data_IF_581980910809
#
_entry.id   IF_581980910809
#
_cell.length_a   1.000
_cell.length_b   1.000
_cell.length_c   1.000
_cell.angle_alpha   90.00
_cell.angle_beta   90.00
_cell.angle_gamma   90.00
#
_symmetry.space_group_name_H-M   'P 1'
#
loop_
_entity.id
_entity.type
_entity.pdbx_description
1 polymer ?
#
# COMPACT_ATOMS: atom_id res chain seq x y z
N UNK A 1 6.36 5.37 20.64
CA UNK A 1 5.84 4.80 22.00
C UNK A 1 7.19 4.64 22.86
N UNK A 2 7.24 4.39 24.27
CA UNK A 2 8.78 4.31 24.76
C UNK A 2 9.37 3.08 24.67
N UNK A 3 10.27 3.12 23.95
CA UNK A 3 11.30 1.93 23.70
C UNK A 3 11.15 0.99 24.64
N UNK A 4 11.15 1.08 26.27
CA UNK A 4 10.72 -0.11 26.86
C UNK A 4 9.49 -0.72 26.44
N UNK A 5 8.64 -0.16 26.26
CA UNK A 5 7.21 -0.39 26.37
C UNK A 5 6.98 -1.42 24.51
N UNK A 6 7.73 -1.28 23.58
CA UNK A 6 8.02 -1.61 22.72
C UNK A 6 8.63 -3.12 22.98
N UNK A 7 9.86 -2.99 23.77
CA UNK A 7 10.37 -4.18 24.46
C UNK A 7 10.18 -5.26 25.00
N UNK A 8 9.08 -4.90 26.13
CA UNK A 8 8.44 -5.73 26.88
C UNK A 8 6.71 -5.86 25.96
N UNK A 9 6.55 -5.53 25.12
CA UNK A 9 5.33 -5.89 24.10
C UNK A 9 5.92 -7.08 23.45
N UNK A 10 7.08 -6.87 22.45
CA UNK A 10 8.38 -7.46 21.44
C UNK A 10 8.16 -9.30 22.42
N UNK A 11 8.68 -9.00 23.86
CA UNK A 11 8.82 -10.33 24.74
C UNK A 11 7.49 -10.43 25.12
N UNK A 12 6.08 -10.43 25.28
CA UNK A 12 4.66 -10.67 25.22
C UNK A 12 4.46 -11.35 24.16
N UNK A 13 4.49 -10.53 22.65
CA UNK A 13 4.44 -11.41 21.50
C UNK A 13 4.80 -12.70 21.28
N UNK A 14 6.39 -12.71 21.29
CA UNK A 14 6.65 -13.51 20.70
C UNK A 14 6.46 -15.12 21.91
N UNK A 15 5.39 -14.84 22.59
CA UNK A 15 5.39 -16.13 23.59
C UNK A 15 3.85 -16.67 23.57
N UNK A 16 3.58 -15.57 22.62
CA UNK A 16 1.62 -15.88 21.76
C UNK A 16 2.02 -17.66 20.51
N UNK A 17 1.66 -18.25 20.93
CA UNK A 17 1.15 -19.46 20.29
C UNK A 17 0.21 -19.61 19.36
N UNK A 18 0.24 -19.21 17.61
CA UNK A 18 -1.14 -19.29 17.07
C UNK A 18 -2.14 -20.22 16.78
N UNK A 19 -3.22 -20.36 16.67
CA UNK A 19 -4.14 -21.36 17.08
C UNK A 19 -4.12 -21.98 15.81
N UNK A 20 -3.90 -23.63 15.49
CA UNK A 20 -3.83 -24.27 14.20
C UNK A 20 -5.46 -24.20 13.33
N UNK A 21 -5.08 -23.59 12.51
CA UNK A 21 -5.85 -23.33 11.36
C UNK A 21 -5.69 -23.87 10.31
N UNK A 22 -6.38 -23.88 9.25
CA UNK A 22 -6.10 -24.20 7.53
C UNK A 22 -5.13 -23.12 7.21
N UNK A 23 -4.96 -21.45 8.19
CA UNK A 23 -4.44 -20.71 7.76
C UNK A 23 -3.00 -21.06 8.30
N UNK A 24 -2.72 -21.46 9.46
CA UNK A 24 -1.61 -21.78 9.92
C UNK A 24 -0.44 -22.95 9.40
N UNK A 25 -1.82 -23.94 9.32
CA UNK A 25 -1.03 -25.04 8.93
C UNK A 25 -0.31 -25.06 6.99
N UNK A 26 -1.06 -24.02 6.50
CA UNK A 26 -0.81 -23.98 5.06
C UNK A 26 0.82 -22.43 5.09
N UNK A 27 1.05 -21.66 5.79
CA UNK A 27 1.27 -20.46 6.24
C UNK A 27 3.48 -21.30 5.71
N UNK A 28 4.16 -20.66 5.23
CA UNK A 28 3.99 -19.24 4.21
C UNK A 28 3.20 -19.02 3.00
N UNK A 29 2.48 -19.97 2.70
CA UNK A 29 2.17 -20.34 1.12
C UNK A 29 0.63 -19.62 1.18
N UNK A 30 0.30 -19.49 0.02
CA UNK A 30 -1.70 -18.93 0.45
C UNK A 30 -2.53 -20.23 -0.32
N UNK A 31 -3.85 -19.96 0.41
CA UNK A 31 -4.87 -21.44 0.43
C UNK A 31 -5.16 -20.93 -1.23
N UNK A 32 -5.76 -22.06 -1.93
CA UNK A 32 -6.95 -22.09 -3.64
C UNK A 32 -8.15 -21.21 -3.06
N UNK A 33 -8.47 -21.30 -3.95
CA UNK A 33 -9.83 -19.96 -3.84
C UNK A 33 -10.84 -21.01 -3.13
N UNK A 34 -11.05 -22.50 -3.64
CA UNK A 34 -11.87 -23.30 -3.09
C UNK A 34 -11.52 -23.56 -1.48
N UNK A 35 -10.31 -23.29 -0.93
CA UNK A 35 -10.21 -23.39 0.52
C UNK A 35 -10.64 -22.69 1.06
N UNK A 36 -10.33 -21.28 0.36
CA UNK A 36 -10.80 -20.01 1.42
C UNK A 36 -12.20 -20.01 1.40
N UNK A 37 -13.42 -20.39 0.82
CA UNK A 37 -14.78 -20.37 0.90
C UNK A 37 -15.14 -21.92 2.12
N UNK A 38 -14.14 -22.17 2.35
CA UNK A 38 -14.60 -23.09 3.89
C UNK A 38 -13.50 -22.31 4.61
N UNK A 39 -12.34 -21.83 4.87
CA UNK A 39 -11.94 -21.11 5.69
C UNK A 39 -12.37 -20.08 7.06
N UNK A 40 -12.22 -20.15 8.22
CA UNK A 40 -12.78 -19.13 8.98
C UNK A 40 -12.91 -17.77 8.51
N UNK A 41 -13.99 -17.21 8.74
CA UNK A 41 -14.06 -16.07 8.78
C UNK A 41 -13.49 -14.84 9.46
N UNK A 42 -13.34 -13.78 9.25
CA UNK A 42 -12.47 -12.89 9.93
C UNK A 42 -10.71 -12.99 9.53
N UNK A 43 -10.38 -11.99 10.50
CA UNK A 43 -8.69 -12.07 10.78
C UNK A 43 -8.30 -12.86 12.11
N UNK A 44 -7.51 -14.19 11.63
CA UNK A 44 -6.66 -15.32 12.41
C UNK A 44 -5.20 -14.55 12.94
N UNK A 45 -4.80 -15.05 13.61
CA UNK A 45 -3.26 -14.36 14.18
C UNK A 45 -3.00 -16.24 13.54
N UNK A 46 -1.85 -16.34 12.46
CA UNK A 46 -1.18 -17.63 11.91
C UNK A 46 0.11 -17.56 12.53
N UNK A 47 0.72 -16.82 12.53
CA UNK A 47 2.33 -17.01 12.93
C UNK A 47 2.52 -15.63 13.73
N UNK A 48 3.60 -15.78 14.36
CA UNK A 48 4.09 -14.62 15.23
C UNK A 48 5.92 -15.17 14.95
N UNK A 49 6.30 -14.24 13.86
CA UNK A 49 7.76 -14.27 13.37
C UNK A 49 8.65 -13.73 13.96
N UNK A 50 9.71 -13.76 14.72
CA UNK A 50 10.54 -13.35 15.41
C UNK A 50 12.39 -13.65 14.56
N UNK A 51 12.50 -12.72 14.57
CA UNK A 51 13.95 -12.86 13.46
C UNK A 51 14.85 -11.32 13.95
N UNK A 52 16.27 -11.06 14.13
CA UNK A 52 16.96 -9.86 14.74
C UNK A 52 16.59 -8.66 14.32
N UNK A 53 15.90 -8.00 13.48
CA UNK A 53 15.40 -6.99 13.04
C UNK A 53 14.03 -6.88 13.90
N UNK A 54 13.35 -7.75 14.58
CA UNK A 54 12.04 -7.40 15.24
C UNK A 54 11.28 -8.56 15.49
N UNK A 55 10.01 -8.24 15.79
CA UNK A 55 8.88 -9.00 15.52
C UNK A 55 7.40 -9.23 15.34
N UNK A 56 7.06 -9.99 14.43
CA UNK A 56 5.87 -9.96 13.67
C UNK A 56 4.73 -10.97 13.85
N UNK A 57 3.81 -10.09 14.37
CA UNK A 57 2.36 -11.18 14.22
C UNK A 57 1.99 -11.16 12.88
N UNK A 58 2.12 -12.18 12.20
CA UNK A 58 1.05 -12.69 11.14
C UNK A 58 -0.74 -12.55 11.50
N UNK A 59 -1.20 -12.20 10.61
CA UNK A 59 -2.82 -12.47 10.57
C UNK A 59 -3.75 -12.98 8.76
N UNK A 60 -3.79 -13.72 9.20
CA UNK A 60 -4.89 -14.19 7.74
C UNK A 60 -5.96 -14.24 7.51
N UNK A 61 -6.41 -13.73 6.55
CA UNK A 61 -8.04 -13.52 6.55
C UNK A 61 -8.12 -13.97 4.72
N UNK A 62 -9.30 -14.21 4.70
CA UNK A 62 -10.15 -15.02 3.09
C UNK A 62 -10.87 -13.25 3.04
N UNK A 63 -10.37 -12.63 1.96
CA UNK A 63 -10.92 -11.26 0.97
C UNK A 63 -11.21 -11.75 -0.24
N UNK A 64 -12.31 -10.57 0.01
CA UNK A 64 -12.83 -10.45 -1.93
C UNK A 64 -12.30 -9.35 -2.68
N UNK A 65 -11.70 -9.51 -3.99
CA UNK A 65 -11.54 -7.98 -4.96
C UNK A 65 -12.64 -8.79 -6.29
N UNK A 66 -12.52 -7.85 -7.02
CA UNK A 66 -12.74 -7.65 -8.51
C UNK A 66 -11.74 -7.68 -9.61
N UNK A 67 -12.00 -8.83 -9.97
CA UNK A 67 -11.14 -8.60 -11.74
C UNK A 67 -12.46 -8.42 -12.55
N UNK A 68 -11.78 -7.60 -13.95
CA UNK A 68 -12.46 -7.20 -14.75
C UNK A 68 -11.75 -7.96 -16.14
N UNK A 69 -12.44 -8.70 -16.78
CA UNK A 69 -11.58 -9.49 -17.65
C UNK A 69 -12.82 -8.99 -19.23
N UNK A 70 -12.15 -8.78 -20.23
CA UNK A 70 -12.21 -8.54 -21.09
C UNK A 70 -13.07 -10.09 -22.01
N UNK A 71 -14.43 -9.97 -21.91
CA UNK A 71 -15.13 -11.25 -22.93
C UNK A 71 -15.13 -10.91 -24.84
N UNK A 72 -14.82 -11.90 -24.82
CA UNK A 72 -14.59 -12.07 -26.40
C UNK A 72 -16.21 -12.09 -26.88
N UNK A 73 -16.23 -11.37 -27.47
CA UNK A 73 -18.11 -11.41 -27.94
C UNK A 73 -18.24 -12.33 -29.03
N UNK A 74 -17.19 -13.07 -29.68
CA UNK A 74 -17.62 -14.17 -30.62
C UNK A 74 -17.22 -15.52 -29.60
N UNK A 75 -16.92 -15.48 -28.36
CA UNK A 75 -16.85 -16.96 -27.81
C UNK A 75 -18.03 -16.94 -26.67
N UNK A 76 -19.30 -16.00 -26.88
CA UNK A 76 -20.79 -15.80 -26.31
C UNK A 76 -22.13 -16.07 -27.24
N UNK A 77 -21.63 -15.99 -28.33
CA UNK A 77 -22.51 -15.83 -29.68
C UNK A 77 -22.37 -17.27 -30.50
N UNK A 78 -23.33 -18.30 -29.83
CA UNK A 78 -23.87 -19.28 -30.91
C UNK A 78 -24.09 -18.34 -32.12
N UNK A 79 -23.01 -19.00 -33.38
CA UNK A 79 -23.01 -18.12 -34.59
C UNK A 79 -24.45 -17.35 -35.01
N UNK A 80 -24.60 -16.39 -35.03
CA UNK A 80 -25.89 -15.81 -35.10
C UNK A 80 -26.62 -14.72 -34.24
N UNK A 81 -26.14 -14.41 -32.59
CA UNK A 81 -27.12 -14.23 -32.05
C UNK A 81 -26.73 -12.65 -31.74
N UNK A 82 -27.45 -11.65 -32.40
CA UNK A 82 -27.55 -10.44 -32.42
C UNK A 82 -27.26 -8.97 -31.65
N UNK A 83 -27.80 -10.08 -30.90
CA UNK A 83 -28.01 -9.71 -29.12
C UNK A 83 -26.89 -8.27 -28.56
N UNK A 84 -25.68 -8.79 -29.39
CA UNK A 84 -24.17 -8.19 -28.81
C UNK A 84 -23.85 -7.06 -29.90
N UNK A 85 -24.74 -7.10 -31.09
CA UNK A 85 -24.19 -6.40 -32.24
C UNK A 85 -23.44 -4.73 -32.17
N UNK A 86 -24.63 -4.04 -31.64
CA UNK A 86 -24.13 -2.86 -30.82
C UNK A 86 -23.08 -2.26 -30.03
N UNK A 87 -22.13 -3.43 -29.19
CA UNK A 87 -21.74 -3.57 -28.04
C UNK A 87 -20.25 -3.59 -29.12
N UNK A 88 -19.72 -2.03 -28.83
CA UNK A 88 -17.87 -2.70 -28.89
C UNK A 88 -16.67 -3.34 -28.33
N UNK A 89 -17.57 -3.65 -26.89
CA UNK A 89 -16.53 -4.57 -25.55
C UNK A 89 -17.84 -4.72 -24.71
N UNK A 90 -17.18 -6.14 -24.57
CA UNK A 90 -17.98 -6.87 -23.53
C UNK A 90 -17.03 -7.17 -22.16
N UNK A 91 -17.29 -6.73 -20.73
CA UNK A 91 -16.38 -6.45 -19.79
C UNK A 91 -17.16 -7.21 -18.92
N UNK A 92 -16.54 -8.75 -18.54
CA UNK A 92 -16.87 -9.68 -17.27
C UNK A 92 -16.69 -8.52 -16.16
N UNK A 93 -17.08 -8.72 -15.02
CA UNK A 93 -16.40 -8.09 -13.50
C UNK A 93 -16.45 -9.78 -12.75
N UNK A 94 -15.76 -10.14 -12.45
CA UNK A 94 -15.84 -11.37 -11.30
C UNK A 94 -15.27 -11.33 -10.07
N UNK A 95 -16.07 -11.69 -8.91
CA UNK A 95 -16.04 -11.69 -7.92
C UNK A 95 -14.48 -12.35 -7.41
N UNK A 96 -13.53 -12.28 -6.97
CA UNK A 96 -12.47 -13.56 -6.75
C UNK A 96 -11.88 -13.35 -4.99
N UNK A 97 -11.88 -14.67 -4.29
CA UNK A 97 -11.07 -14.90 -3.21
C UNK A 97 -10.09 -14.88 -3.18
N UNK A 98 -9.33 -14.24 -2.30
CA UNK A 98 -7.64 -14.01 -1.82
C UNK A 98 -7.40 -14.29 -0.87
N UNK A 99 -6.08 -15.37 0.06
CA UNK A 99 -5.79 -15.11 1.01
C UNK A 99 -4.80 -13.85 1.01
N UNK A 100 -5.46 -13.12 2.36
CA UNK A 100 -4.55 -11.55 2.47
C UNK A 100 -3.52 -12.14 3.91
N UNK A 101 -2.73 -11.87 3.87
CA UNK A 101 -1.50 -11.74 5.25
C UNK A 101 -1.35 -10.01 5.51
N UNK A 102 -1.99 -9.90 6.78
CA UNK A 102 -2.06 -8.78 7.36
C UNK A 102 -0.61 -8.60 8.45
N UNK A 103 0.45 -7.99 8.59
CA UNK A 103 1.41 -7.77 9.56
C UNK A 103 1.76 -6.34 10.28
N UNK A 104 1.59 -6.58 11.82
CA UNK A 104 2.00 -5.82 12.73
C UNK A 104 3.49 -6.20 13.08
N UNK A 105 4.36 -5.28 12.91
CA UNK A 105 5.66 -5.24 12.47
C UNK A 105 6.22 -4.42 13.72
N UNK A 106 7.24 -5.01 14.82
CA UNK A 106 7.53 -3.89 16.04
C UNK A 106 9.13 -4.42 15.70
N UNK A 107 9.85 -2.87 14.97
CA UNK A 107 11.33 -3.50 15.09
C UNK A 107 12.19 -3.31 16.46
N UNK A 108 12.97 -4.02 16.32
CA UNK A 108 13.99 -3.96 17.77
C UNK A 108 14.53 -2.47 17.46
N UNK A 109 14.73 -2.01 16.76
CA UNK A 109 15.41 -0.28 16.88
C UNK A 109 14.29 0.73 16.33
N UNK A 110 14.25 1.78 17.01
CA UNK A 110 13.65 2.85 16.53
C UNK A 110 12.38 2.85 17.67
N UNK A 111 11.18 3.77 17.61
CA UNK A 111 10.20 4.24 18.23
C UNK A 111 8.96 4.44 17.00
N UNK A 112 8.86 3.32 16.36
CA UNK A 112 7.90 3.59 15.45
C UNK A 112 7.52 1.52 15.20
N UNK A 113 6.25 1.24 15.03
CA UNK A 113 5.60 -0.06 14.40
C UNK A 113 4.93 0.05 13.13
N UNK A 114 5.25 -0.78 12.51
CA UNK A 114 4.23 -0.76 11.09
C UNK A 114 2.99 -1.83 11.07
N UNK A 115 1.99 -0.82 10.58
CA UNK A 115 0.53 -1.67 10.47
C UNK A 115 1.06 -2.26 8.87
N UNK A 116 1.02 -3.23 8.56
CA UNK A 116 1.31 -3.26 6.76
C UNK A 116 -0.20 -4.42 6.56
N UNK A 117 -0.84 -3.74 5.79
CA UNK A 117 -2.23 -4.36 4.94
C UNK A 117 -1.77 -5.40 3.80
N UNK A 118 -2.54 -6.19 3.44
CA UNK A 118 -2.35 -7.09 2.06
C UNK A 118 -3.27 -6.03 0.75
N UNK A 119 -3.07 -5.23 0.25
CA UNK A 119 -4.07 -4.59 -0.82
C UNK A 119 -3.18 -4.20 -1.90
N UNK A 120 -4.22 -6.00 -2.71
CA UNK A 120 -3.96 -6.37 -3.95
C UNK A 120 -3.97 -5.31 -4.73
N UNK A 121 -3.82 -5.14 -6.43
CA UNK A 121 -4.42 -4.12 -7.32
C UNK A 121 -6.08 -4.71 -6.96
N UNK A 122 -6.72 -3.57 -8.06
CA UNK A 122 -7.77 -3.69 -7.58
C UNK A 122 -8.93 -3.61 -6.83
N UNK A 123 -8.08 -3.54 -5.43
CA UNK A 123 -9.10 -3.59 -4.30
C UNK A 123 -9.50 -2.26 -3.69
N UNK A 124 -10.33 -2.22 -3.18
CA UNK A 124 -10.62 -0.39 -2.73
C UNK A 124 -10.25 -0.52 -1.23
N UNK A 125 -9.98 0.84 -1.03
CA UNK A 125 -9.24 1.88 0.26
C UNK A 125 -10.08 1.35 1.15
N UNK A 126 -11.21 1.43 1.03
CA UNK A 126 -12.14 0.84 2.43
C UNK A 126 -11.83 -0.51 2.89
N UNK A 127 -11.28 -1.28 1.78
CA UNK A 127 -11.38 -2.68 2.81
C UNK A 127 -10.38 -2.91 3.68
N UNK A 128 -8.72 -2.24 3.11
CA UNK A 128 -7.56 -2.07 4.00
C UNK A 128 -7.60 -0.93 4.74
N UNK A 129 -8.29 0.10 5.19
CA UNK A 129 -8.70 0.75 6.25
C UNK A 129 -9.60 -0.31 7.40
N UNK A 130 -10.62 -0.79 6.80
CA UNK A 130 -11.14 -2.27 7.66
C UNK A 130 -10.51 -3.13 8.11
N UNK A 131 -9.79 -3.23 7.02
CA UNK A 131 -7.94 -4.58 7.58
C UNK A 131 -7.12 -4.27 8.80
N UNK A 132 -6.70 -2.70 8.73
CA UNK A 132 -6.46 -2.39 9.63
C UNK A 132 -6.79 -2.42 11.05
N UNK A 133 -8.04 -1.87 10.83
CA UNK A 133 -9.05 -1.76 12.15
C UNK A 133 -9.19 -2.90 12.53
N UNK A 134 -9.01 -4.37 12.14
CA UNK A 134 -9.32 -5.41 12.32
C UNK A 134 -8.11 -5.67 12.89
N UNK A 135 -6.69 -5.68 12.59
CA UNK A 135 -5.67 -5.95 12.93
C UNK A 135 -5.51 -5.37 14.06
N UNK A 136 -5.38 -3.94 14.38
CA UNK A 136 -5.26 -3.38 15.12
C UNK A 136 -5.96 -3.52 16.66
N UNK A 137 -7.35 -4.05 16.54
CA UNK A 137 -8.03 -4.92 17.39
C UNK A 137 -7.88 -5.77 17.77
N UNK A 138 -7.20 -6.84 17.33
CA UNK A 138 -6.71 -8.08 17.30
C UNK A 138 -5.43 -8.08 18.18
N UNK A 139 -4.40 -6.74 18.03
CA UNK A 139 -3.14 -6.60 19.07
C UNK A 139 -3.57 -5.81 19.86
N UNK A 140 -4.60 -5.32 20.10
CA UNK A 140 -4.88 -4.82 21.77
C UNK A 140 -5.71 -6.05 22.27
N UNK A 141 -6.08 -7.05 21.62
CA UNK A 141 -7.09 -8.06 22.33
C UNK A 141 -6.01 -8.51 23.08
N UNK A 142 -4.48 -9.34 22.19
CA UNK A 142 -3.22 -9.80 22.64
C UNK A 142 -2.63 -9.25 22.87
N UNK A 143 -2.24 -8.02 23.02
CA UNK A 143 -1.90 -7.35 24.01
C UNK A 143 -2.29 -6.70 25.39
N UNK A 144 -3.15 -5.95 25.25
CA UNK A 144 -3.67 -5.56 26.31
C UNK A 144 -3.29 -3.79 25.72
N UNK A 145 -2.90 -3.53 25.28
CA UNK A 145 -2.00 -2.31 25.01
C UNK A 145 -2.68 -1.59 23.96
N UNK A 146 -2.89 -0.26 24.00
CA UNK A 146 -3.42 0.79 22.96
C UNK A 146 -2.76 0.77 22.19
N UNK A 147 -2.95 1.06 20.71
CA UNK A 147 -2.19 1.29 19.34
C UNK A 147 -1.82 3.08 19.74
N UNK A 148 -0.46 3.05 19.46
CA UNK A 148 -0.44 4.62 19.37
C UNK A 148 -1.15 5.23 17.88
N UNK A 149 -1.64 7.06 18.35
CA UNK A 149 -1.91 7.54 16.76
C UNK A 149 -0.78 7.14 15.54
N UNK A 150 -1.15 7.49 14.71
CA UNK A 150 -0.55 6.95 13.63
C UNK A 150 0.17 8.77 13.16
N UNK A 151 1.32 8.00 12.55
CA UNK A 151 2.48 9.52 12.30
C UNK A 151 1.41 9.94 10.98
N UNK A 152 1.21 10.79 10.95
CA UNK A 152 1.34 11.68 9.63
C UNK A 152 2.08 11.92 8.57
N UNK A 153 1.56 11.21 7.72
CA UNK A 153 2.73 11.46 6.28
C UNK A 153 2.47 12.07 5.37
N UNK A 154 1.75 12.88 5.55
CA UNK A 154 1.15 13.95 4.28
C UNK A 154 2.26 14.95 4.08
N UNK A 155 2.99 15.47 4.97
CA UNK A 155 4.12 15.96 5.06
C UNK A 155 5.01 15.22 3.95
N UNK A 156 4.90 14.16 3.84
CA UNK A 156 5.78 13.33 2.37
C UNK A 156 6.18 13.88 1.16
N UNK A 157 4.61 14.10 0.56
CA UNK A 157 4.19 14.57 -0.18
C UNK A 157 5.36 15.90 -1.29
N UNK A 158 5.25 16.94 -0.25
CA UNK A 158 6.44 18.28 -0.35
C UNK A 158 7.82 17.73 -0.38
N UNK A 159 7.82 17.18 0.36
CA UNK A 159 9.25 17.04 1.27
C UNK A 159 9.96 15.64 0.40
N UNK A 160 9.38 14.89 -0.33
CA UNK A 160 9.69 14.16 -1.18
C UNK A 160 9.72 14.95 -2.67
N UNK A 161 8.84 15.08 -2.96
CA UNK A 161 8.70 16.21 -3.81
C UNK A 161 9.80 16.55 -4.42
N UNK A 162 10.42 17.23 -3.57
CA UNK A 162 11.20 18.61 -3.96
C UNK A 162 13.11 17.92 -3.55
N UNK A 163 13.21 17.04 -3.11
CA UNK A 163 14.29 16.03 -2.77
C UNK A 163 14.59 15.66 -4.40
N UNK A 164 15.79 15.94 -5.30
CA UNK A 164 15.92 15.70 -6.09
C UNK A 164 16.75 13.99 -5.81
N UNK A 165 17.49 13.14 -4.83
CA UNK A 165 18.47 12.40 -4.07
C UNK A 165 16.70 11.36 -4.39
N UNK A 166 15.68 11.11 -4.40
CA UNK A 166 14.53 10.59 -4.25
C UNK A 166 14.67 10.02 -5.82
N UNK A 167 14.04 8.91 -6.21
CA UNK A 167 13.48 8.17 -7.37
C UNK A 167 12.44 9.02 -8.03
N UNK A 168 12.20 8.30 -9.16
CA UNK A 168 11.11 8.78 -10.27
C UNK A 168 9.94 9.18 -10.12
N UNK A 169 9.48 10.98 -10.12
CA UNK A 169 8.23 10.93 -9.60
C UNK A 169 7.21 10.60 -11.44
N UNK A 170 6.06 10.09 -10.55
CA UNK A 170 5.54 9.26 -12.28
C UNK A 170 4.34 9.65 -11.85
N UNK A 171 3.63 10.48 -11.10
CA UNK A 171 2.56 10.71 -10.36
C UNK A 171 2.53 11.71 -9.63
N UNK A 172 1.44 13.14 -9.67
CA UNK A 172 1.54 14.20 -9.04
C UNK A 172 0.25 14.85 -9.25
N UNK A 173 -0.57 15.16 -8.32
CA UNK A 173 -1.64 15.64 -7.98
C UNK A 173 -1.43 16.83 -7.22
N UNK A 174 -1.95 17.90 -7.55
CA UNK A 174 -1.55 19.33 -7.00
C UNK A 174 -2.89 20.55 -7.39
N UNK A 175 -2.70 21.44 -6.45
CA UNK A 175 -3.59 22.57 -6.85
C UNK A 175 -2.60 23.52 -7.31
N UNK A 176 -3.35 24.55 -8.13
CA UNK A 176 -2.46 25.80 -8.30
C UNK A 176 -2.84 27.34 -7.66
N UNK A 177 -2.84 28.17 -7.20
CA UNK A 177 -3.18 29.12 -6.61
C UNK A 177 -4.73 30.26 -7.97
N UNK A 178 -4.40 29.53 -8.77
CA UNK A 178 -5.89 29.43 -9.91
C UNK A 178 -6.70 29.36 -9.52
N UNK A 179 -7.20 28.40 -8.92
CA UNK A 179 -7.81 27.69 -8.11
C UNK A 179 -8.62 26.62 -8.73
N UNK A 180 -7.37 25.70 -10.02
CA UNK A 180 -7.19 24.64 -10.90
C UNK A 180 -6.77 23.78 -10.29
N UNK A 181 -6.96 22.27 -10.37
CA UNK A 181 -6.79 21.03 -10.20
C UNK A 181 -6.19 20.50 -11.58
N UNK A 182 -4.64 20.14 -10.54
CA UNK A 182 -4.34 19.25 -11.83
C UNK A 182 -3.67 17.72 -11.73
N UNK A 183 -3.84 17.17 -12.26
CA UNK A 183 -3.35 15.58 -12.11
C UNK A 183 -2.36 15.32 -13.09
N UNK A 184 -1.16 14.96 -12.62
CA UNK A 184 -0.28 14.34 -14.17
C UNK A 184 0.31 13.32 -13.54
N UNK A 185 0.41 12.11 -14.58
CA UNK A 185 1.13 10.85 -15.19
C UNK A 185 2.16 10.86 -16.17
N UNK A 186 2.99 10.36 -15.58
CA UNK A 186 4.30 10.08 -16.26
C UNK A 186 4.99 8.80 -16.05
N UNK A 187 4.86 7.52 -16.95
CA UNK A 187 5.04 6.06 -16.26
C UNK A 187 5.60 5.61 -17.48
N UNK A 188 6.28 6.81 -18.39
CA UNK A 188 7.13 5.99 -18.98
C UNK A 188 8.55 5.79 -18.32
N UNK A 189 9.15 4.42 -18.70
CA UNK A 189 10.93 4.55 -17.99
C UNK A 189 11.56 5.76 -18.09
N UNK A 190 12.18 5.66 -16.76
CA UNK A 190 13.56 6.93 -16.92
C UNK A 190 12.91 8.47 -16.95
N UNK A 191 11.49 8.60 -17.19
CA UNK A 191 11.35 9.89 -16.99
C UNK A 191 10.86 10.58 -16.02
N UNK A 192 11.17 11.36 -15.36
CA UNK A 192 10.60 12.25 -14.24
C UNK A 192 9.99 13.08 -14.64
N UNK A 193 8.83 13.22 -13.75
CA UNK A 193 7.78 14.30 -14.02
C UNK A 193 8.38 15.73 -13.68
N UNK A 194 8.88 15.76 -12.34
CA UNK A 194 10.03 16.60 -12.17
C UNK A 194 10.94 17.62 -13.36
N UNK A 195 11.44 16.85 -14.48
CA UNK A 195 11.89 17.59 -15.45
C UNK A 195 11.04 17.77 -16.76
N UNK A 196 9.63 17.26 -16.67
CA UNK A 196 8.66 17.30 -17.88
C UNK A 196 8.98 19.14 -17.97
N UNK A 197 9.13 19.13 -19.54
CA UNK A 197 9.27 20.53 -20.10
C UNK A 197 7.20 21.03 -20.05
N UNK A 198 6.45 20.87 -19.80
CA UNK A 198 5.35 21.04 -19.67
C UNK A 198 4.60 21.86 -18.29
N UNK A 199 5.33 20.81 -17.09
CA UNK A 199 5.07 20.48 -15.55
C UNK A 199 6.05 22.02 -15.24
N UNK A 200 7.26 21.88 -15.89
CA UNK A 200 8.28 23.02 -15.52
C UNK A 200 7.98 24.56 -15.92
N UNK A 201 7.14 24.33 -17.50
CA UNK A 201 6.47 25.86 -17.89
C UNK A 201 5.46 26.63 -17.34
N UNK A 202 4.62 25.21 -16.91
CA UNK A 202 3.39 25.64 -15.98
C UNK A 202 3.52 26.19 -14.69
N UNK A 203 4.93 25.29 -14.11
CA UNK A 203 5.48 25.83 -12.42
C UNK A 203 6.04 27.52 -12.62
N UNK A 204 6.78 27.65 -13.85
CA UNK A 204 7.60 28.93 -14.06
C UNK A 204 6.38 30.33 -14.13
N UNK A 205 5.36 29.95 -14.86
CA UNK A 205 4.13 30.45 -15.22
C UNK A 205 3.32 31.14 -14.49
N UNK A 206 3.60 30.69 -12.63
CA UNK A 206 3.39 30.86 -11.33
C UNK A 206 3.30 31.77 -10.57
N UNK A 207 2.87 32.81 -10.20
CA UNK A 207 3.46 34.05 -9.03
C UNK A 207 3.44 32.91 -7.40
N UNK A 208 2.98 32.07 -7.43
CA UNK A 208 2.81 31.00 -6.12
C UNK A 208 3.43 29.46 -6.45
N UNK A 209 3.71 28.24 -5.14
CA UNK A 209 4.12 27.73 -5.87
C UNK A 209 3.09 26.48 -5.69
N UNK A 210 3.29 25.63 -6.50
CA UNK A 210 1.99 24.48 -6.43
C UNK A 210 1.95 23.82 -5.07
N UNK A 211 0.51 23.57 -4.89
CA UNK A 211 0.64 22.91 -3.67
C UNK A 211 0.08 21.33 -4.10
N UNK A 212 1.10 20.63 -3.99
CA UNK A 212 1.13 19.14 -4.44
C UNK A 212 0.23 18.12 -2.94
N UNK A 213 -0.84 17.43 -3.60
CA UNK A 213 -1.74 17.07 -3.12
C UNK A 213 -1.73 15.23 -2.85
N UNK A 214 -0.65 14.81 -3.94
CA UNK A 214 -0.58 13.46 -4.09
C UNK A 214 0.37 13.22 -5.14
N UNK A 215 1.41 12.59 -4.65
CA UNK A 215 2.91 11.99 -5.27
C UNK A 215 3.12 10.32 -5.15
N UNK A 216 3.34 9.95 -6.57
CA UNK A 216 3.85 8.45 -6.66
C UNK A 216 5.66 8.39 -6.96
N UNK A 217 6.41 8.31 -6.21
CA UNK A 217 7.87 7.84 -6.77
C UNK A 217 7.96 5.83 -7.00
N UNK A 218 8.74 6.20 -8.02
CA UNK A 218 9.61 4.43 -8.61
C UNK A 218 10.67 4.93 -8.20
N UNK A 219 11.62 3.98 -7.86
CA UNK A 219 13.37 3.55 -7.50
C UNK A 219 13.39 2.74 -8.59
N UNK A 220 14.52 3.10 -9.15
CA UNK A 220 15.07 1.73 -10.47
C UNK A 220 16.10 1.10 -9.13
N UNK A 221 15.93 0.01 -8.81
CA UNK A 221 17.13 -0.81 -8.01
C UNK A 221 17.68 -1.85 -8.90
N UNK A 222 19.00 -2.27 -8.41
CA UNK A 222 19.33 -3.03 -9.19
C UNK A 222 19.85 -4.25 -7.95
N UNK A 223 19.21 -5.66 -7.87
CA UNK A 223 19.51 -6.67 -7.06
C UNK A 223 20.57 -7.44 -7.75
N UNK A 224 21.05 -7.61 -7.66
CA UNK A 224 22.29 -8.79 -7.89
C UNK A 224 22.91 -7.93 -9.35
N UNK A 225 22.96 -9.42 -10.18
CA UNK A 225 24.37 -8.75 -11.30
C UNK A 225 23.02 -8.55 -12.46
N UNK A 226 21.94 -9.05 -12.31
CA UNK A 226 21.32 -8.89 -13.94
C UNK A 226 19.82 -8.66 -13.61
N UNK A 227 19.01 -8.03 -12.16
CA UNK A 227 17.58 -8.30 -11.78
C UNK A 227 17.75 -6.87 -11.25
N UNK A 228 16.62 -6.26 -12.07
CA UNK A 228 15.93 -5.16 -11.26
C UNK A 228 14.40 -4.79 -10.73
N UNK A 229 14.19 -4.26 -9.72
CA UNK A 229 13.53 -3.85 -9.13
C UNK A 229 12.81 -2.64 -9.57
N UNK A 230 11.71 -2.44 -9.02
CA UNK A 230 10.76 -0.88 -9.12
C UNK A 230 9.82 -0.86 -8.14
N UNK A 231 10.18 -0.80 -7.36
CA UNK A 231 9.52 -0.68 -5.96
C UNK A 231 8.86 0.72 -6.05
N UNK A 232 7.32 1.44 -6.14
CA UNK A 232 6.75 2.22 -6.05
C UNK A 232 5.94 2.54 -4.78
N UNK A 233 6.54 3.99 -4.19
CA UNK A 233 5.41 4.30 -2.90
C UNK A 233 4.40 5.76 -3.89
N UNK A 234 3.30 5.40 -3.30
CA UNK A 234 2.20 6.57 -3.18
C UNK A 234 1.38 7.07 -2.26
N UNK A 235 2.00 8.00 -2.01
CA UNK A 235 1.18 9.02 -1.04
C UNK A 235 0.51 9.48 -1.25
N UNK A 236 -0.93 9.09 -1.36
CA UNK A 236 -2.33 9.59 -1.84
C UNK A 236 -3.35 10.50 -0.96
N UNK A 237 -2.86 12.14 -0.85
CA UNK A 237 -4.42 12.61 -0.39
C UNK A 237 -5.28 13.39 -1.42
N UNK A 238 -5.98 13.92 -0.85
CA UNK A 238 -7.03 14.57 -1.77
C UNK A 238 -6.75 15.92 -1.64
N UNK A 239 -7.13 16.85 -2.69
CA UNK A 239 -7.22 18.90 -2.70
C UNK A 239 -7.93 18.84 -1.55
N UNK A 240 -9.09 18.32 -0.96
CA UNK A 240 -9.55 18.47 -0.04
C UNK A 240 -9.13 19.02 1.33
N UNK A 241 -8.53 17.74 0.99
CA UNK A 241 -7.64 17.26 2.82
C UNK A 241 -6.47 18.43 3.02
N UNK A 242 -5.77 18.34 1.92
CA UNK A 242 -4.30 19.04 1.58
C UNK A 242 -5.14 20.82 2.01
N UNK A 243 -6.51 20.91 1.49
CA UNK A 243 -6.97 22.58 1.90
C UNK A 243 -7.35 23.01 3.37
N UNK A 244 -6.99 21.78 4.08
CA UNK A 244 -7.80 22.16 5.79
C UNK A 244 -6.57 22.83 6.76
N UNK A 245 -6.98 23.09 7.79
CA UNK A 245 -6.14 23.42 8.52
C UNK A 245 -4.71 23.19 8.86
N UNK A 246 -5.17 21.61 9.44
CA UNK A 246 -4.33 20.24 9.40
C UNK A 246 -4.14 19.07 8.68
N UNK A 247 -3.71 19.18 7.74
CA UNK A 247 -3.82 18.13 6.55
C UNK A 247 -3.04 16.61 7.34
N UNK A 248 -4.10 15.79 7.27
CA UNK A 248 -3.80 14.36 8.09
C UNK A 248 -3.57 13.59 6.60
N UNK A 249 -2.76 12.37 6.36
CA UNK A 249 -2.99 11.19 6.16
C UNK A 249 -1.97 10.51 7.01
N UNK A 250 -2.40 9.61 7.16
CA UNK A 250 -1.99 8.33 8.13
C UNK A 250 -1.42 6.91 7.44
N UNK A 251 -1.34 7.19 6.17
CA UNK A 251 -0.96 5.91 5.19
C UNK A 251 -0.44 5.85 4.10
N UNK A 252 0.16 4.69 3.68
CA UNK A 252 0.78 5.43 2.22
C UNK A 252 0.45 3.64 1.63
N UNK A 253 1.26 3.52 0.39
CA UNK A 253 1.18 2.12 -0.43
C UNK A 253 2.23 2.25 -1.13
N UNK A 254 2.48 1.16 -0.80
CA UNK A 254 4.21 0.49 -1.37
C UNK A 254 3.52 -0.56 -2.41
N UNK A 255 3.73 -0.87 -3.90
CA UNK A 255 3.69 -1.54 -4.27
C UNK A 255 4.97 -2.42 -5.57
N UNK A 256 4.95 -3.21 -5.91
CA UNK A 256 6.04 -3.59 -7.20
C UNK A 256 7.57 -3.93 -6.38
N UNK A 257 7.40 -4.40 -5.31
CA UNK A 257 8.66 -4.83 -4.75
C UNK A 257 8.50 -6.58 -4.89
N UNK A 258 9.73 -6.31 -5.11
CA UNK A 258 10.35 -8.05 -5.71
C UNK A 258 10.57 -9.09 -4.21
N UNK A 259 10.89 -7.71 -2.97
CA UNK A 259 11.03 -8.56 -1.54
C UNK A 259 11.36 -7.91 -0.89
N UNK A 260 11.24 -8.41 0.66
CA UNK A 260 11.86 -7.40 1.38
C UNK A 260 12.73 -6.82 1.68
N UNK A 261 13.85 -6.46 1.26
CA UNK A 261 15.04 -5.53 -0.23
C UNK A 261 13.82 -4.27 -0.37
N UNK A 262 13.41 -4.60 -1.12
CA UNK A 262 12.50 -3.77 -1.69
C UNK A 262 11.72 -2.48 -0.46
N UNK A 263 10.61 -3.39 -0.11
CA UNK A 263 9.74 -3.02 0.94
C UNK A 263 11.18 -1.95 2.24
N UNK A 264 12.15 -2.52 2.29
CA UNK A 264 12.59 -1.92 3.95
C UNK A 264 13.46 -0.74 2.91
N UNK A 265 13.79 -0.76 2.15
CA UNK A 265 14.47 0.29 0.77
C UNK A 265 13.53 1.36 0.83
N UNK A 266 11.98 1.24 0.98
CA UNK A 266 11.35 2.45 0.36
C UNK A 266 11.16 2.76 1.89
N UNK A 267 10.84 1.87 2.57
CA UNK A 267 10.67 1.99 4.54
C UNK A 267 11.37 3.47 4.60
N UNK A 268 12.68 2.90 4.59
CA UNK A 268 14.02 3.31 5.16
C UNK A 268 13.81 5.45 4.12
N UNK A 269 13.72 5.69 3.23
CA UNK A 269 13.22 6.58 2.22
C UNK A 269 11.89 7.76 3.23
N UNK A 270 11.20 6.97 3.64
CA UNK A 270 9.79 7.61 3.84
C UNK A 270 10.45 8.23 5.91
N UNK A 271 10.87 6.53 6.16
CA UNK A 271 11.39 7.51 7.64
C UNK A 271 12.61 8.49 7.52
N UNK A 272 13.62 8.56 6.70
CA UNK A 272 14.35 9.78 6.08
C UNK A 272 13.91 10.96 6.49
N UNK A 273 12.78 11.23 5.70
CA UNK A 273 12.04 12.22 5.22
C UNK A 273 10.97 12.69 6.43
N UNK A 274 10.60 11.62 7.70
CA UNK A 274 10.12 11.72 8.76
C UNK A 274 10.75 12.43 9.62
N UNK A 275 12.23 12.11 9.63
CA UNK A 275 13.07 12.46 10.56
C UNK A 275 13.41 11.45 11.79
N UNK A 276 12.70 10.20 11.22
CA UNK A 276 13.02 9.18 12.12
C UNK A 276 14.20 7.82 11.90
#
# INVERSE_FOLDING_TARGET
>A
MDPADLAAIRKKLASIEPLETVFSERYPATLSEAKLKAAPAGLVLTSVEENEDGVGLVFSSARVTTIREHIDVAALSDAGDATFDDYEEIIGVKTIRFHAFDVIWIPTNGDTLDVRIDFPEGTLSDIAVAARKMALTQFTKLTGVAMPEPINVFPLIDKMYNDSTEGTVVELGFGTTTASLKHEKMRRRKLDLRNETYHKGGKAALDTPIEPFKLSILWHRVIGKKLNSEPELSVNSSSRAAGSTNPVLDRVVIRKCMGHEDYDYVRSRIAHHLGS
#
